data_IF_474118720757
#
_entry.id   IF_474118720757
#
_cell.length_a   1.000
_cell.length_b   1.000
_cell.length_c   1.000
_cell.angle_alpha   90.00
_cell.angle_beta   90.00
_cell.angle_gamma   90.00
#
_symmetry.space_group_name_H-M   'P 1'
#
loop_
_entity.id
_entity.type
_entity.pdbx_description
1 polymer ?
#
# COMPACT_ATOMS: atom_id res chain seq x y z
N UNK A 1 29.97 24.76 -2.91
CA UNK A 1 28.84 25.04 -4.41
C UNK A 1 28.55 23.75 -4.61
N UNK A 2 27.29 23.83 -4.41
CA UNK A 2 26.15 22.54 -4.35
C UNK A 2 25.75 22.57 -6.25
N UNK A 3 26.31 21.88 -6.59
CA UNK A 3 25.74 21.22 -8.50
C UNK A 3 24.39 21.24 -7.81
N UNK A 4 23.51 22.29 -9.26
CA UNK A 4 21.90 21.94 -9.32
C UNK A 4 21.85 20.61 -9.40
N UNK A 5 20.51 20.14 -9.74
CA UNK A 5 20.13 18.90 -10.14
C UNK A 5 19.91 18.75 -11.78
N UNK A 6 20.26 17.69 -12.01
CA UNK A 6 20.43 17.46 -13.57
C UNK A 6 18.47 17.18 -14.07
N UNK A 7 18.58 18.31 -14.82
CA UNK A 7 17.10 18.15 -15.23
C UNK A 7 17.11 16.78 -16.58
N UNK A 8 15.77 16.19 -16.25
CA UNK A 8 15.53 14.93 -17.42
C UNK A 8 14.73 15.65 -18.71
N UNK A 9 15.70 16.25 -19.18
CA UNK A 9 15.15 16.65 -20.80
C UNK A 9 16.23 15.83 -21.66
N UNK A 10 15.64 14.46 -21.48
CA UNK A 10 16.26 13.43 -22.51
C UNK A 10 16.07 12.36 -22.52
N UNK A 11 14.41 11.95 -21.79
CA UNK A 11 14.11 10.61 -21.76
C UNK A 11 12.84 11.11 -23.35
N UNK A 12 13.31 10.79 -23.97
CA UNK A 12 12.65 10.65 -25.51
C UNK A 12 11.85 10.11 -25.20
N UNK A 13 10.55 9.83 -25.06
CA UNK A 13 9.71 8.43 -25.63
C UNK A 13 9.66 7.58 -27.22
N UNK A 14 10.33 8.22 -28.05
CA UNK A 14 10.75 7.92 -29.35
C UNK A 14 11.65 6.39 -29.38
N UNK A 15 12.67 6.13 -28.39
CA UNK A 15 13.52 4.91 -28.58
C UNK A 15 12.44 3.59 -27.94
N UNK A 16 11.42 4.00 -27.13
CA UNK A 16 10.72 2.91 -26.55
C UNK A 16 9.95 1.73 -27.84
N UNK A 17 9.66 2.40 -28.68
CA UNK A 17 9.35 1.75 -30.06
C UNK A 17 9.99 0.70 -31.02
N UNK A 18 11.93 1.39 -31.21
CA UNK A 18 11.91 0.36 -31.85
C UNK A 18 12.80 -1.32 -31.51
N UNK A 19 12.32 -0.99 -29.84
CA UNK A 19 12.66 -2.26 -28.79
C UNK A 19 11.40 -3.46 -29.72
N UNK A 20 10.01 -2.84 -29.65
CA UNK A 20 9.01 -3.30 -29.71
C UNK A 20 8.25 -4.70 -30.84
N UNK A 21 9.19 -4.31 -32.09
CA UNK A 21 8.88 -4.98 -33.23
C UNK A 21 9.23 -6.26 -33.54
N UNK A 22 10.13 -7.16 -32.42
CA UNK A 22 10.65 -7.98 -32.42
C UNK A 22 10.49 -9.39 -31.35
N UNK A 23 9.22 -9.08 -30.55
CA UNK A 23 8.71 -9.94 -29.51
C UNK A 23 7.05 -9.78 -30.03
N UNK A 24 6.71 -10.26 -30.73
CA UNK A 24 4.85 -10.52 -30.97
C UNK A 24 5.26 -11.90 -30.88
N UNK A 25 5.28 -12.88 -29.95
CA UNK A 25 4.95 -13.91 -29.78
C UNK A 25 4.66 -14.60 -28.54
N UNK A 26 3.53 -14.59 -27.99
CA UNK A 26 2.99 -15.48 -27.06
C UNK A 26 3.41 -15.30 -25.75
N UNK A 27 2.87 -14.55 -24.77
CA UNK A 27 2.72 -14.22 -23.23
C UNK A 27 3.57 -15.29 -22.75
N UNK A 28 4.99 -15.04 -23.07
CA UNK A 28 6.10 -16.03 -22.19
C UNK A 28 5.25 -16.05 -20.69
N UNK A 29 4.81 -16.90 -20.18
CA UNK A 29 4.13 -17.21 -19.14
C UNK A 29 4.73 -16.58 -18.14
N UNK A 30 4.38 -15.80 -17.50
CA UNK A 30 4.62 -14.75 -16.23
C UNK A 30 5.85 -15.98 -15.19
N UNK A 31 6.61 -15.66 -14.66
CA UNK A 31 7.74 -16.18 -13.52
C UNK A 31 8.00 -15.91 -12.50
N UNK A 32 7.81 -15.80 -11.27
CA UNK A 32 7.85 -15.08 -10.13
C UNK A 32 9.73 -14.99 -10.57
N UNK A 33 9.86 -14.32 -10.04
CA UNK A 33 11.46 -13.63 -9.46
C UNK A 33 12.56 -14.57 -8.98
N UNK A 34 11.92 -15.55 -7.72
CA UNK A 34 12.47 -16.16 -6.85
C UNK A 34 11.38 -17.49 -6.66
N UNK A 35 12.27 -18.58 -6.60
CA UNK A 35 11.76 -19.47 -5.91
C UNK A 35 11.25 -20.00 -4.49
N UNK A 36 11.26 -19.15 -3.92
CA UNK A 36 11.02 -18.59 -2.13
C UNK A 36 9.77 -18.08 -2.05
N UNK A 37 9.26 -18.93 -0.87
CA UNK A 37 7.90 -18.20 -0.29
C UNK A 37 8.49 -16.79 0.23
N UNK A 38 8.54 -15.51 -0.12
CA UNK A 38 8.46 -14.40 1.09
C UNK A 38 7.10 -13.89 1.15
N UNK A 39 6.96 -13.41 1.88
CA UNK A 39 5.59 -12.84 2.55
C UNK A 39 5.74 -11.39 2.85
N UNK A 40 5.36 -10.56 2.81
CA UNK A 40 4.83 -9.34 3.11
C UNK A 40 3.40 -9.31 4.05
N UNK A 41 3.90 -9.41 5.07
CA UNK A 41 2.84 -9.26 6.13
C UNK A 41 2.46 -7.32 6.47
N UNK A 42 1.70 -6.60 5.83
CA UNK A 42 1.35 -5.62 5.37
C UNK A 42 0.54 -4.82 6.30
N UNK A 43 0.70 -3.96 7.16
CA UNK A 43 -0.50 -3.46 8.64
C UNK A 43 -0.82 -2.31 7.73
N UNK A 44 -1.66 -2.02 7.18
CA UNK A 44 -2.72 -0.61 6.48
C UNK A 44 -3.18 0.08 7.73
N UNK A 45 -3.36 1.65 7.38
CA UNK A 45 -3.98 2.57 8.83
C UNK A 45 -3.01 2.92 9.67
N UNK A 46 -1.94 2.69 9.86
CA UNK A 46 -0.84 3.30 10.71
C UNK A 46 -1.23 5.13 11.19
N UNK A 47 -1.24 5.48 11.90
CA UNK A 47 -1.45 7.15 11.89
C UNK A 47 -2.94 7.83 12.30
N UNK A 48 -4.10 6.96 11.62
CA UNK A 48 -5.58 6.73 11.87
C UNK A 48 -5.82 6.93 13.26
N UNK A 49 -5.76 6.52 14.15
CA UNK A 49 -6.07 6.12 15.11
C UNK A 49 -4.91 6.02 16.35
N UNK A 50 -4.86 6.27 17.76
CA UNK A 50 -3.73 5.97 18.88
C UNK A 50 -4.50 4.29 19.02
N UNK A 51 -5.19 3.90 18.72
CA UNK A 51 -4.92 2.87 18.99
C UNK A 51 -4.75 1.89 17.44
N UNK A 52 -5.02 1.96 16.73
CA UNK A 52 -4.40 1.48 15.31
C UNK A 52 -2.36 1.26 15.31
N UNK A 53 -1.91 2.67 15.84
CA UNK A 53 -0.89 2.96 16.34
C UNK A 53 -0.07 2.20 17.51
N UNK A 54 -0.52 1.85 18.46
CA UNK A 54 -0.12 0.81 18.92
C UNK A 54 -0.53 -0.46 19.12
N UNK A 55 -1.37 -1.17 18.29
CA UNK A 55 -1.55 -2.34 17.40
C UNK A 55 -0.09 -2.45 16.83
N UNK A 56 -0.06 -1.63 15.74
CA UNK A 56 1.15 -1.86 14.85
C UNK A 56 2.30 -1.93 15.31
N UNK A 57 2.19 -1.06 16.35
CA UNK A 57 3.87 -0.80 17.11
C UNK A 57 4.24 -2.31 17.74
N UNK A 58 2.95 -2.52 18.41
CA UNK A 58 3.10 -4.79 19.64
C UNK A 58 3.41 -5.01 17.73
N UNK A 59 2.77 -5.01 16.77
CA UNK A 59 3.24 -5.94 15.86
C UNK A 59 4.39 -6.27 15.57
N UNK A 60 4.86 -5.15 15.25
CA UNK A 60 6.38 -4.58 14.75
C UNK A 60 7.59 -5.46 16.08
N UNK A 61 7.28 -5.08 17.50
CA UNK A 61 7.68 -5.12 18.22
C UNK A 61 7.81 -7.52 18.71
N UNK A 62 6.31 -7.40 18.50
CA UNK A 62 6.23 -9.01 18.55
C UNK A 62 7.07 -9.29 17.16
N UNK A 63 7.15 -9.26 16.46
CA UNK A 63 7.77 -9.59 14.83
C UNK A 63 6.41 -10.21 14.05
N UNK A 64 5.08 -10.17 14.15
CA UNK A 64 3.78 -10.72 13.84
C UNK A 64 3.68 -9.73 12.57
N UNK A 65 4.25 -8.81 12.15
CA UNK A 65 4.36 -8.25 10.97
C UNK A 65 5.85 -7.73 10.14
N UNK A 66 5.54 -8.03 9.13
CA UNK A 66 7.08 -7.08 8.12
C UNK A 66 7.12 -5.79 7.96
N UNK A 67 6.24 -5.04 7.09
CA UNK A 67 5.86 -3.93 6.85
C UNK A 67 4.27 -2.93 7.66
N UNK A 68 4.12 -1.64 7.36
CA UNK A 68 3.30 -1.30 7.74
C UNK A 68 3.11 -0.02 6.80
N UNK A 69 1.89 0.70 6.66
CA UNK A 69 2.01 2.19 5.81
C UNK A 69 0.95 3.26 6.76
N UNK A 70 1.65 4.69 6.62
CA UNK A 70 0.99 5.90 7.30
C UNK A 70 0.06 6.99 6.77
N UNK A 71 -1.24 6.85 7.15
CA UNK A 71 -1.92 7.90 6.79
C UNK A 71 -2.04 9.76 7.11
N UNK A 72 -1.19 10.25 6.73
CA UNK A 72 -0.22 10.98 6.46
C UNK A 72 -1.81 12.13 7.03
N UNK A 73 -3.09 12.40 6.80
CA UNK A 73 -3.65 13.18 6.49
C UNK A 73 -4.27 12.78 8.10
N UNK A 74 -4.02 12.13 8.78
CA UNK A 74 -4.89 11.71 10.21
C UNK A 74 -3.86 12.15 11.62
N UNK A 75 -4.59 12.16 12.22
CA UNK A 75 -4.02 13.16 13.68
C UNK A 75 -3.16 12.76 14.73
N UNK A 76 -3.16 11.10 14.07
CA UNK A 76 -2.16 10.98 15.30
C UNK A 76 -1.07 10.24 14.31
N UNK A 77 -0.32 10.62 13.05
CA UNK A 77 0.70 10.64 12.29
C UNK A 77 2.06 11.06 13.16
N UNK A 78 1.86 12.27 14.19
CA UNK A 78 2.76 12.92 14.89
C UNK A 78 3.15 11.89 16.12
N UNK A 79 2.44 10.35 16.80
CA UNK A 79 2.85 9.92 17.53
C UNK A 79 3.55 8.57 16.63
N UNK A 80 3.40 7.81 15.80
CA UNK A 80 3.72 7.64 14.67
C UNK A 80 4.77 7.94 14.51
N UNK A 81 5.47 9.07 14.04
CA UNK A 81 6.45 9.28 13.42
C UNK A 81 7.81 9.96 14.39
N UNK A 82 6.91 10.18 15.84
CA UNK A 82 8.11 9.72 16.89
C UNK A 82 8.15 8.38 17.21
N UNK A 83 7.89 7.15 16.67
CA UNK A 83 8.03 6.25 17.35
C UNK A 83 9.08 5.72 16.24
N UNK A 84 8.84 6.35 15.05
CA UNK A 84 9.50 6.01 13.75
C UNK A 84 10.85 6.42 13.66
N UNK A 85 11.00 7.54 14.42
CA UNK A 85 12.57 8.32 14.17
C UNK A 85 13.25 7.46 15.11
N UNK A 86 12.64 6.91 15.98
CA UNK A 86 13.11 5.51 17.25
C UNK A 86 13.27 4.55 16.36
N UNK A 87 12.56 4.20 15.86
CA UNK A 87 12.76 2.67 15.01
C UNK A 87 12.93 2.83 13.81
N UNK A 88 14.49 3.40 12.88
CA UNK A 88 14.76 3.66 11.84
C UNK A 88 14.37 2.71 10.89
N UNK A 89 14.91 1.10 11.30
CA UNK A 89 14.97 -0.19 10.62
C UNK A 89 13.54 -0.89 10.48
N UNK A 90 12.47 0.39 11.14
CA UNK A 90 10.88 -0.47 10.76
C UNK A 90 10.65 -0.07 9.07
N UNK A 91 10.03 -0.98 8.78
CA UNK A 91 9.97 -1.00 7.12
C UNK A 91 8.22 -0.37 7.19
N UNK A 92 8.23 1.01 6.85
CA UNK A 92 7.05 2.06 6.98
C UNK A 92 6.70 2.65 5.32
N UNK A 93 5.29 2.61 4.65
CA UNK A 93 5.82 3.16 3.87
C UNK A 93 4.60 4.50 4.06
N UNK A 94 3.94 4.62 3.25
CA UNK A 94 3.00 6.25 3.40
C UNK A 94 1.42 5.28 2.40
N UNK A 95 0.27 5.15 3.27
CA UNK A 95 -0.79 4.92 3.03
C UNK A 95 -1.91 6.33 2.10
N UNK A 96 -0.96 6.40 0.83
CA UNK A 96 -1.85 7.40 0.31
C UNK A 96 -3.10 7.30 0.12
N UNK A 97 -4.02 8.85 1.13
CA UNK A 97 -5.36 8.81 1.64
C UNK A 97 -6.20 9.15 0.89
N UNK A 98 -6.93 9.34 0.16
CA UNK A 98 -7.64 10.15 -0.58
C UNK A 98 -9.60 9.75 -0.24
N UNK A 99 -9.58 9.42 0.71
CA UNK A 99 -10.83 8.59 1.51
C UNK A 99 -10.98 8.85 2.54
N UNK A 100 -12.28 9.46 3.57
CA UNK A 100 -12.51 9.37 5.18
C UNK A 100 -13.75 8.70 5.56
N UNK A 101 -13.35 7.47 5.19
CA UNK A 101 -14.72 6.54 5.36
C UNK A 101 -15.76 6.66 6.59
N UNK A 102 -15.05 6.64 7.59
CA UNK A 102 -15.80 6.61 9.23
C UNK A 102 -17.36 7.94 9.19
N UNK A 103 -17.59 7.42 10.01
CA UNK A 103 -18.93 8.46 10.59
C UNK A 103 -18.29 9.34 10.83
N UNK A 104 -17.22 8.89 12.41
CA UNK A 104 -17.17 9.88 13.45
C UNK A 104 -15.14 10.49 13.77
N UNK A 105 -14.70 9.42 12.82
CA UNK A 105 -13.18 9.81 12.69
C UNK A 105 -13.14 10.30 10.91
N UNK A 106 -13.09 11.81 11.35
CA UNK A 106 -12.75 12.11 9.88
C UNK A 106 -11.81 13.05 9.73
N UNK A 107 -11.05 13.04 8.66
CA UNK A 107 -9.96 13.97 8.48
C UNK A 107 -10.25 14.48 6.99
N UNK A 108 -9.20 15.57 6.95
CA UNK A 108 -9.21 16.53 5.48
C UNK A 108 -7.70 16.38 4.84
N UNK A 109 -7.41 16.72 3.50
CA UNK A 109 -6.53 16.80 2.80
C UNK A 109 -5.47 17.90 3.39
N UNK A 110 -4.11 17.29 3.08
CA UNK A 110 -2.76 17.80 2.96
C UNK A 110 -2.79 18.94 2.66
N UNK A 111 -3.28 18.95 1.26
CA UNK A 111 -2.95 20.09 0.67
C UNK A 111 -4.14 20.92 0.99
N UNK A 112 -3.68 22.30 0.72
CA UNK A 112 -4.64 23.15 0.75
C UNK A 112 -6.02 23.12 0.06
N UNK A 113 -7.27 23.51 0.80
CA UNK A 113 -7.98 23.14 0.51
C UNK A 113 -8.65 23.54 -1.02
N UNK A 114 -8.31 24.54 -1.09
CA UNK A 114 -8.85 25.42 -2.34
C UNK A 114 -8.48 24.68 -3.46
N UNK A 115 -6.93 24.21 -3.60
CA UNK A 115 -6.46 23.53 -4.51
C UNK A 115 -7.16 21.97 -4.95
N UNK A 116 -7.96 20.79 -3.95
CA UNK A 116 -8.40 19.64 -4.02
C UNK A 116 -9.48 19.99 -3.90
N UNK A 117 -10.74 21.11 -4.43
CA UNK A 117 -12.12 20.93 -3.99
C UNK A 117 -13.09 19.59 -4.31
N UNK A 118 -12.08 19.37 -5.25
CA UNK A 118 -13.22 17.68 -5.86
C UNK A 118 -13.17 16.65 -4.72
N UNK A 119 -11.69 16.79 -3.67
CA UNK A 119 -11.43 15.15 -2.89
C UNK A 119 -12.04 15.78 -1.53
N UNK A 120 -13.79 16.79 -1.89
CA UNK A 120 -14.19 17.06 -0.42
C UNK A 120 -15.88 17.11 -0.62
N UNK A 121 -16.34 16.55 0.53
CA UNK A 121 -17.64 16.67 0.72
C UNK A 121 -18.41 17.91 0.89
N UNK A 122 -19.59 17.68 0.89
CA UNK A 122 -20.02 18.98 1.40
C UNK A 122 -19.61 19.68 3.12
N UNK A 123 -19.11 18.83 3.90
CA UNK A 123 -19.05 18.88 5.31
C UNK A 123 -17.39 19.44 5.17
N UNK A 124 -16.60 19.64 4.49
CA UNK A 124 -15.08 20.20 4.16
C UNK A 124 -14.38 18.86 4.46
N UNK A 125 -14.66 17.61 4.50
CA UNK A 125 -14.09 16.52 5.17
C UNK A 125 -14.10 15.29 2.87
N UNK A 126 -12.72 15.09 3.67
CA UNK A 126 -12.70 14.08 2.28
C UNK A 126 -13.53 12.75 1.87
N UNK A 127 -14.16 12.51 0.68
CA UNK A 127 -15.22 11.84 0.47
C UNK A 127 -14.91 10.64 1.16
N UNK A 128 -16.12 9.80 1.70
CA UNK A 128 -16.36 8.62 2.37
C UNK A 128 -15.77 7.02 1.39
N UNK A 129 -16.14 7.24 0.48
CA UNK A 129 -16.28 6.02 -0.72
C UNK A 129 -14.93 6.56 -1.85
N UNK A 130 -14.21 5.48 -2.49
CA UNK A 130 -13.63 5.34 -3.63
C UNK A 130 -14.43 6.04 -5.30
N UNK A 131 -15.54 5.75 -4.88
CA UNK A 131 -16.92 5.86 -6.12
C UNK A 131 -16.66 7.65 -5.71
N UNK A 132 -17.02 8.11 -4.68
CA UNK A 132 -17.73 9.42 -4.97
C UNK A 132 -15.99 10.60 -5.17
N UNK A 133 -14.94 10.22 -5.01
CA UNK A 133 -13.45 10.26 -5.47
C UNK A 133 -13.49 10.19 -6.94
N UNK A 134 -14.02 9.18 -7.58
CA UNK A 134 -13.54 9.22 -8.64
C UNK A 134 -14.69 9.66 -9.85
N UNK A 135 -15.70 10.36 -8.71
CA UNK A 135 -16.85 10.76 -9.20
C UNK A 135 -16.45 12.71 -9.37
N UNK A 136 -15.99 13.33 -8.73
CA UNK A 136 -15.79 14.45 -8.08
C UNK A 136 -14.24 14.54 -8.21
N UNK A 137 -13.34 14.14 -8.03
CA UNK A 137 -12.02 14.69 -7.68
C UNK A 137 -10.86 14.55 -9.37
N UNK A 138 -10.56 15.31 -9.85
CA UNK A 138 -9.86 15.68 -11.11
C UNK A 138 -8.41 14.76 -10.62
N UNK A 139 -7.77 14.64 -11.71
CA UNK A 139 -6.31 13.73 -11.59
C UNK A 139 -5.33 14.81 -10.99
N UNK A 140 -6.03 15.98 -11.09
CA UNK A 140 -4.68 16.95 -10.98
C UNK A 140 -5.01 17.40 -9.14
N UNK A 141 -5.70 17.45 -9.20
CA UNK A 141 -6.47 17.68 -7.52
C UNK A 141 -6.07 16.26 -6.35
N UNK A 142 -5.89 14.85 -7.27
CA UNK A 142 -5.33 13.64 -6.75
C UNK A 142 -3.56 14.11 -6.88
N UNK A 143 -3.29 14.40 -8.02
CA UNK A 143 -1.84 14.84 -7.60
C UNK A 143 -1.16 15.56 -6.76
N UNK A 144 -1.94 16.73 -6.53
CA UNK A 144 -1.81 17.44 -5.80
C UNK A 144 -1.61 17.08 -4.11
N UNK A 145 -2.67 16.33 -4.20
CA UNK A 145 -2.90 15.82 -2.44
C UNK A 145 -1.67 14.73 -2.23
N UNK A 146 -1.35 13.89 -2.87
CA UNK A 146 -0.79 12.67 -2.71
C UNK A 146 0.41 13.14 -2.58
N UNK A 147 1.07 14.20 -3.48
CA UNK A 147 2.61 14.97 -3.42
C UNK A 147 2.22 15.77 -2.10
N UNK A 148 1.38 16.38 -1.74
CA UNK A 148 1.05 16.96 -0.39
C UNK A 148 1.37 16.04 1.04
N UNK A 149 0.90 15.21 0.72
CA UNK A 149 1.11 14.02 1.48
C UNK A 149 2.96 13.15 1.14
N UNK A 150 3.23 12.65 0.66
CA UNK A 150 4.50 12.81 0.12
C UNK A 150 5.50 13.90 0.82
N UNK A 151 5.95 15.23 0.32
CA UNK A 151 6.22 15.97 0.97
C UNK A 151 6.04 16.68 2.82
N UNK A 152 4.42 16.10 2.96
CA UNK A 152 4.44 16.25 4.46
C UNK A 152 5.66 15.35 5.36
N UNK A 153 5.63 13.68 5.09
CA UNK A 153 6.30 13.24 5.56
C UNK A 153 7.96 13.42 5.29
N UNK A 154 8.54 13.41 4.49
CA UNK A 154 9.70 14.19 4.24
C UNK A 154 9.89 14.98 4.47
N UNK A 155 9.24 16.37 5.07
CA UNK A 155 9.72 17.39 5.76
C UNK A 155 9.90 17.01 7.53
N UNK A 156 9.32 15.98 7.96
CA UNK A 156 8.81 15.53 8.73
C UNK A 156 9.90 14.79 9.61
N UNK A 157 10.73 14.60 8.96
CA UNK A 157 11.89 13.65 8.42
C UNK A 157 11.80 12.12 8.40
N UNK A 158 10.20 11.77 7.77
CA UNK A 158 10.30 10.27 7.55
C UNK A 158 10.93 9.87 6.54
N UNK A 159 11.22 8.82 5.78
CA UNK A 159 12.05 7.79 5.19
C UNK A 159 10.81 6.54 4.81
N UNK A 160 10.03 6.98 3.83
CA UNK A 160 9.01 6.17 3.14
C UNK A 160 9.74 4.75 2.57
N UNK A 161 9.36 3.78 2.46
CA UNK A 161 9.86 2.62 2.10
C UNK A 161 9.08 2.24 0.86
N UNK A 162 7.96 2.58 1.24
CA UNK A 162 6.94 2.57 0.00
C UNK A 162 5.76 3.12 -0.50
N UNK A 163 5.35 3.32 -1.39
CA UNK A 163 3.69 4.11 -1.40
C UNK A 163 2.65 2.71 -1.92
N UNK A 164 1.72 2.73 -1.14
CA UNK A 164 0.34 2.08 -1.61
C UNK A 164 -0.89 3.04 -1.32
N UNK A 165 -2.12 2.54 -1.73
CA UNK A 165 -3.33 3.60 -1.49
C UNK A 165 -4.68 3.27 -0.72
N UNK A 166 -4.70 3.62 0.39
CA UNK A 166 -6.08 3.54 0.86
C UNK A 166 -7.25 3.09 0.10
N UNK A 167 -8.16 1.93 0.97
CA UNK A 167 -9.07 1.71 -0.01
C UNK A 167 -9.12 1.06 -1.48
N UNK A 168 -7.77 0.85 -1.91
CA UNK A 168 -7.33 1.25 -3.40
C UNK A 168 -7.55 2.42 -4.40
N UNK A 169 -7.97 3.38 -3.81
CA UNK A 169 -8.66 4.78 -4.45
C UNK A 169 -7.65 4.63 -5.83
N UNK A 170 -6.27 4.97 -5.61
CA UNK A 170 -5.37 4.71 -6.70
C UNK A 170 -5.68 3.88 -7.84
N UNK A 171 -6.23 2.65 -7.48
CA UNK A 171 -6.39 1.58 -9.00
C UNK A 171 -7.37 1.90 -9.00
N UNK A 172 -8.49 2.65 -8.39
CA UNK A 172 -9.84 2.72 -9.18
C UNK A 172 -10.13 3.10 -10.70
N UNK A 173 -9.60 4.28 -10.79
CA UNK A 173 -9.12 5.25 -12.04
C UNK A 173 -7.85 5.23 -12.59
N UNK A 174 -7.69 4.76 -14.07
CA UNK A 174 -6.46 4.47 -14.64
C UNK A 174 -5.40 6.15 -14.52
N UNK A 175 -6.40 7.20 -14.87
CA UNK A 175 -5.80 8.66 -14.59
C UNK A 175 -5.67 8.60 -13.43
N UNK A 176 -5.84 8.20 -12.16
CA UNK A 176 -5.39 8.64 -10.92
C UNK A 176 -4.19 7.07 -10.86
N UNK A 177 -4.06 6.20 -11.19
CA UNK A 177 -2.66 5.35 -11.38
C UNK A 177 -1.86 5.79 -12.04
N UNK A 178 -1.87 6.28 -13.20
CA UNK A 178 -1.06 7.00 -13.50
C UNK A 178 -0.39 8.23 -13.14
N UNK A 179 -1.22 9.06 -12.19
CA UNK A 179 -0.63 10.09 -11.25
C UNK A 179 0.20 9.07 -10.07
N UNK A 180 -0.35 8.17 -9.72
CA UNK A 180 0.45 7.52 -8.43
C UNK A 180 1.46 6.91 -9.51
N UNK A 181 1.92 6.36 -10.63
CA UNK A 181 3.23 6.04 -10.93
C UNK A 181 4.12 7.20 -10.85
N UNK A 182 3.60 8.34 -11.69
CA UNK A 182 4.62 8.91 -12.00
C UNK A 182 5.28 10.11 -10.31
N UNK A 183 4.47 9.93 -9.41
CA UNK A 183 4.72 10.98 -8.06
C UNK A 183 5.90 9.57 -7.22
N UNK A 184 5.59 8.12 -7.26
CA UNK A 184 6.24 7.63 -6.74
C UNK A 184 7.75 7.21 -7.78
N UNK A 185 7.97 7.01 -9.25
CA UNK A 185 9.07 7.39 -9.79
C UNK A 185 9.84 8.81 -9.48
N UNK A 186 9.24 9.75 -9.70
CA UNK A 186 9.88 11.19 -9.28
C UNK A 186 10.19 11.10 -7.77
N UNK A 187 9.79 10.63 -7.20
CA UNK A 187 10.23 10.33 -5.30
C UNK A 187 11.23 9.68 -5.07
N UNK A 188 11.64 8.70 -6.63
CA UNK A 188 11.82 7.13 -6.12
C UNK A 188 11.87 6.41 -4.91
N UNK A 189 10.08 6.53 -4.64
CA UNK A 189 9.59 5.72 -3.50
C UNK A 189 9.66 4.40 -4.17
N UNK A 190 9.88 3.28 -4.07
CA UNK A 190 8.93 2.07 -4.91
C UNK A 190 7.00 2.06 -4.34
N UNK A 191 6.14 1.93 -5.62
CA UNK A 191 5.39 1.91 -5.36
C UNK A 191 4.39 0.55 -5.17
N UNK A 192 3.62 0.13 -4.27
CA UNK A 192 2.80 -1.09 -4.70
C UNK A 192 2.39 -1.61 -5.91
N UNK A 193 3.13 -1.90 -6.75
CA UNK A 193 2.65 -2.71 -7.91
C UNK A 193 2.47 -4.03 -8.35
N UNK A 194 1.77 -4.86 -8.94
CA UNK A 194 2.06 -6.03 -9.05
C UNK A 194 2.29 -6.72 -10.67
N UNK A 195 3.17 -7.78 -10.05
CA UNK A 195 2.86 -9.14 -11.69
C UNK A 195 1.96 -9.05 -12.47
N UNK A 196 2.39 -9.45 -13.55
CA UNK A 196 0.94 -9.96 -13.94
C UNK A 196 -0.11 -11.18 -14.17
N UNK A 197 -0.13 -11.63 -12.97
CA UNK A 197 -0.46 -13.17 -12.82
C UNK A 197 -2.38 -13.16 -13.48
N UNK A 198 -3.02 -13.97 -13.81
CA UNK A 198 -3.90 -14.37 -14.15
C UNK A 198 -5.07 -13.62 -13.20
N UNK A 199 -4.44 -13.72 -11.50
CA UNK A 199 -5.35 -13.03 -10.81
C UNK A 199 -5.80 -11.32 -10.95
N UNK A 200 -4.37 -10.96 -10.85
CA UNK A 200 -4.32 -9.26 -10.99
C UNK A 200 -5.30 -8.83 -11.99
N UNK A 201 -5.02 -9.92 -13.27
CA UNK A 201 -5.19 -9.22 -14.61
C UNK A 201 -6.50 -9.24 -14.84
N UNK A 202 -7.29 -10.09 -14.13
CA UNK A 202 -8.73 -10.28 -14.11
C UNK A 202 -9.49 -9.28 -13.14
N UNK A 203 -8.55 -8.90 -11.87
CA UNK A 203 -8.86 -7.94 -10.94
C UNK A 203 -9.27 -6.14 -11.86
N UNK A 204 -7.94 -6.36 -12.82
CA UNK A 204 -7.67 -5.16 -13.27
C UNK A 204 -8.77 -4.65 -14.47
N UNK A 205 -9.39 -6.14 -15.38
CA UNK A 205 -10.20 -6.10 -16.42
C UNK A 205 -11.33 -5.87 -16.10
N UNK A 206 -12.32 -6.36 -14.45
CA UNK A 206 -13.18 -5.97 -14.02
C UNK A 206 -13.07 -4.33 -13.65
N UNK A 207 -12.23 -4.05 -13.36
CA UNK A 207 -12.13 -2.28 -13.18
C UNK A 207 -11.59 -1.38 -14.05
N UNK A 208 -12.09 -1.94 -15.91
CA UNK A 208 -11.78 -1.75 -16.73
C UNK A 208 -10.33 -1.30 -17.26
N UNK A 209 -9.55 -1.66 -16.35
CA UNK A 209 -7.90 -1.60 -16.62
C UNK A 209 -7.40 -2.07 -17.86
N UNK A 210 -6.54 -1.81 -18.57
CA UNK A 210 -5.90 -2.46 -19.56
C UNK A 210 -4.30 -2.31 -18.77
N UNK A 211 -4.42 -3.71 -17.64
CA UNK A 211 -2.87 -3.57 -17.26
C UNK A 211 -1.91 -4.54 -17.75
N UNK A 212 -1.75 -4.90 -19.21
CA UNK A 212 -0.66 -5.15 -20.04
C UNK A 212 -0.24 -3.91 -20.43
N UNK A 213 -0.68 -3.00 -20.29
CA UNK A 213 -0.22 -1.33 -20.72
C UNK A 213 0.82 -0.51 -19.60
N UNK A 214 -0.17 -1.18 -18.68
CA UNK A 214 0.08 -0.64 -17.21
C UNK A 214 1.95 -1.48 -16.60
N UNK A 215 1.63 -2.63 -17.28
CA UNK A 215 2.38 -3.61 -16.93
C UNK A 215 3.93 -3.37 -17.27
N UNK A 216 3.52 -2.98 -18.81
CA UNK A 216 4.96 -2.92 -19.93
C UNK A 216 5.63 -1.54 -18.90
N UNK A 217 5.15 -0.53 -18.87
CA UNK A 217 5.82 0.69 -18.29
C UNK A 217 6.08 0.63 -17.04
N UNK A 218 5.51 -0.33 -15.84
CA UNK A 218 6.55 -1.09 -14.43
C UNK A 218 7.38 -1.61 -14.77
N UNK A 219 7.59 -2.82 -15.77
CA UNK A 219 8.49 -3.24 -16.29
C UNK A 219 9.98 -2.55 -16.96
N UNK A 220 9.78 -1.62 -17.82
CA UNK A 220 10.49 -0.47 -18.58
C UNK A 220 11.11 0.23 -17.43
N UNK A 221 9.90 0.72 -16.61
CA UNK A 221 11.09 1.48 -15.18
C UNK A 221 11.36 0.57 -14.43
N UNK A 222 11.49 -0.83 -14.15
CA UNK A 222 12.21 -1.48 -13.37
C UNK A 222 11.74 -1.21 -12.22
N UNK A 223 10.27 -1.26 -11.62
CA UNK A 223 9.48 -0.58 -10.55
C UNK A 223 9.25 -2.53 -9.94
N UNK A 224 9.55 -2.03 -8.37
CA UNK A 224 9.49 -3.38 -7.42
C UNK A 224 7.97 -4.29 -7.64
N UNK A 225 8.22 -5.13 -7.81
CA UNK A 225 6.45 -6.09 -7.86
C UNK A 225 6.12 -6.75 -7.05
N UNK A 226 4.76 -7.33 -6.69
CA UNK A 226 4.64 -8.21 -5.46
C UNK A 226 4.29 -8.68 -6.73
N UNK A 227 4.20 -10.48 -6.15
CA UNK A 227 3.80 -11.50 -7.64
C UNK A 227 1.85 -11.82 -7.29
N UNK A 228 1.62 -12.11 -5.63
CA UNK A 228 0.11 -12.47 -5.44
C UNK A 228 -0.09 -11.37 -3.83
N UNK A 229 -1.26 -10.83 -3.87
CA UNK A 229 -2.03 -10.09 -3.12
C UNK A 229 -3.46 -10.67 -2.55
N UNK A 230 -2.80 -10.71 -1.23
CA UNK A 230 -4.18 -10.92 -0.59
C UNK A 230 -4.65 -10.11 0.45
N UNK A 231 -6.06 -9.35 -0.07
CA UNK A 231 -6.29 -8.15 0.63
C UNK A 231 -7.86 -8.55 1.27
N UNK A 232 -7.74 -9.88 1.91
CA UNK A 232 -8.88 -10.62 2.34
C UNK A 232 -9.29 -9.42 3.61
N UNK A 233 -10.28 -8.83 3.61
CA UNK A 233 -11.42 -8.12 4.39
C UNK A 233 -12.79 -8.83 4.50
N UNK A 234 -13.14 -9.44 5.79
CA UNK A 234 -14.15 -9.62 6.31
C UNK A 234 -14.71 -9.28 7.45
N UNK A 235 -15.17 -8.07 7.66
CA UNK A 235 -15.19 -7.50 8.86
C UNK A 235 -17.04 -8.27 9.49
N UNK A 236 -16.82 -8.81 10.77
CA UNK A 236 -18.08 -9.58 11.03
C UNK A 236 -17.60 -11.04 10.98
N UNK A 237 -16.67 -11.62 10.35
CA UNK A 237 -16.45 -13.23 10.68
C UNK A 237 -15.96 -13.25 11.79
N UNK A 238 -16.39 -14.49 12.28
CA UNK A 238 -15.68 -14.92 13.80
C UNK A 238 -14.53 -15.19 13.96
N UNK A 239 -13.76 -14.96 15.21
CA UNK A 239 -12.03 -14.80 15.15
C UNK A 239 -11.82 -16.66 14.48
N UNK A 240 -12.58 -17.18 14.85
CA UNK A 240 -12.26 -18.87 14.60
C UNK A 240 -11.98 -19.17 12.96
N UNK A 241 -12.97 -18.73 12.41
CA UNK A 241 -13.24 -18.51 10.74
C UNK A 241 -11.93 -17.54 9.82
N UNK A 242 -11.84 -16.52 10.59
CA UNK A 242 -10.81 -15.78 10.60
C UNK A 242 -9.05 -16.12 10.65
N UNK A 243 -9.41 -17.14 12.03
CA UNK A 243 -8.10 -17.93 11.61
C UNK A 243 -7.82 -18.65 10.71
N UNK A 244 -8.75 -19.83 10.72
CA UNK A 244 -8.84 -20.69 9.79
C UNK A 244 -8.16 -20.27 8.70
N UNK A 245 -8.79 -19.05 7.84
CA UNK A 245 -8.71 -18.58 6.44
C UNK A 245 -7.23 -18.14 6.76
N UNK A 246 -6.85 -17.71 7.52
CA UNK A 246 -4.94 -17.11 7.43
C UNK A 246 -4.52 -17.99 7.50
N UNK A 247 -4.48 -19.29 8.46
CA UNK A 247 -3.91 -20.17 8.36
C UNK A 247 -3.99 -20.87 7.00
N UNK A 248 -4.84 -20.91 6.44
CA UNK A 248 -5.17 -22.11 5.25
C UNK A 248 -4.72 -21.25 3.66
N UNK A 249 -4.76 -19.81 3.87
CA UNK A 249 -3.82 -19.39 3.21
C UNK A 249 -2.26 -18.94 3.36
N UNK A 250 -1.66 -19.25 4.37
CA UNK A 250 -0.17 -19.37 4.56
C UNK A 250 0.49 -21.04 4.00
N UNK A 251 -0.97 -21.81 4.16
CA UNK A 251 -0.50 -23.26 3.33
C UNK A 251 -0.41 -23.41 2.31
N UNK A 252 -0.82 -22.62 1.44
CA UNK A 252 -1.24 -22.56 0.10
C UNK A 252 -0.44 -21.25 -0.77
N UNK A 253 0.21 -20.91 -0.14
CA UNK A 253 1.41 -19.30 -0.69
C UNK A 253 2.07 -20.15 -1.23
N UNK A 254 2.37 -19.37 -2.70
CA UNK A 254 2.84 -19.74 -3.75
C UNK A 254 4.30 -19.28 -3.43
N UNK A 255 5.23 -19.73 -4.43
CA UNK A 255 6.86 -19.29 -4.63
C UNK A 255 6.54 -18.07 -5.10
N UNK A 256 7.12 -16.89 -4.82
CA UNK A 256 7.35 -15.68 -4.99
C UNK A 256 7.12 -14.47 -4.34
N UNK A 257 6.79 -13.33 -4.27
CA UNK A 257 6.88 -12.28 -3.43
C UNK A 257 5.18 -12.13 -3.21
N UNK A 258 4.69 -12.62 -2.16
CA UNK A 258 3.51 -12.64 -1.74
C UNK A 258 3.37 -11.58 -0.27
N UNK A 259 2.39 -11.02 -0.41
CA UNK A 259 1.61 -9.54 0.34
C UNK A 259 0.12 -9.71 0.91
N UNK A 260 0.06 -10.17 2.13
CA UNK A 260 -0.84 -10.59 3.22
C UNK A 260 -0.69 -9.05 3.83
N UNK A 261 -2.44 -8.38 3.37
CA UNK A 261 -2.92 -7.10 4.08
C UNK A 261 -3.92 -7.31 5.51
N UNK A 262 -3.54 -6.39 6.77
CA UNK A 262 -3.87 -6.62 7.67
C UNK A 262 -4.37 -5.23 8.09
N UNK A 263 -5.15 -4.96 9.07
CA UNK A 263 -5.50 -3.98 9.59
C UNK A 263 -5.72 -3.50 11.34
N UNK A 264 -4.65 -3.52 11.84
CA UNK A 264 -5.06 -3.45 13.17
C UNK A 264 -5.28 -2.88 14.47
N UNK A 265 -5.48 -3.50 15.34
CA UNK A 265 -6.35 -2.36 16.48
C UNK A 265 -6.26 -2.68 17.68
N UNK A 266 -6.29 -2.35 18.86
CA UNK A 266 -6.48 -2.67 20.38
C UNK A 266 -8.12 -3.02 20.72
N UNK A 267 -8.30 -3.82 21.17
CA UNK A 267 -9.67 -3.84 22.36
C UNK A 267 -9.61 -2.09 23.35
N UNK A 268 -9.27 -1.66 22.70
CA UNK A 268 -10.11 -0.67 23.45
C UNK A 268 -11.57 0.67 23.07
N UNK A 269 -11.39 1.26 24.09
CA UNK A 269 -12.77 2.09 23.64
C UNK A 269 -12.48 3.29 22.42
N UNK A 270 -11.34 3.63 22.06
CA UNK A 270 -11.22 4.41 21.34
C UNK A 270 -11.74 3.86 19.54
N UNK A 271 -10.83 2.72 19.52
CA UNK A 271 -11.58 1.83 18.70
C UNK A 271 -12.66 1.86 18.18
N UNK A 272 -13.09 1.15 19.72
CA UNK A 272 -14.54 1.06 19.19
C UNK A 272 -15.81 1.78 19.58
N UNK A 273 -15.24 3.09 19.24
CA UNK A 273 -15.79 4.49 19.00
C UNK A 273 -16.20 5.10 17.41
N UNK A 274 -14.89 4.23 16.56
CA UNK A 274 -14.26 4.10 15.27
C UNK A 274 -15.68 3.76 14.51
N UNK A 275 -15.73 2.66 14.99
CA UNK A 275 -16.28 1.47 14.13
C UNK A 275 -16.73 0.34 14.91
N UNK A 276 -18.35 -0.12 14.56
CA UNK A 276 -18.73 -1.51 15.03
C UNK A 276 -17.81 -2.68 14.27
N UNK A 277 -17.09 -2.49 13.53
CA UNK A 277 -16.05 -3.22 12.79
C UNK A 277 -14.77 -3.57 13.43
N UNK A 278 -15.00 -2.99 14.16
CA UNK A 278 -13.39 -2.61 15.20
C UNK A 278 -12.66 -3.80 15.40
N UNK A 279 -13.56 -5.04 16.31
CA UNK A 279 -13.11 -6.43 16.45
C UNK A 279 -12.48 -6.90 15.68
N UNK A 280 -12.43 -6.97 14.18
CA UNK A 280 -12.38 -7.57 13.29
C UNK A 280 -10.32 -7.06 13.09
N UNK A 281 -9.95 -5.60 13.32
CA UNK A 281 -8.70 -5.57 13.67
C UNK A 281 -8.37 -5.83 14.49
N UNK A 282 -8.72 -5.86 15.44
CA UNK A 282 -8.18 -6.56 17.30
C UNK A 282 -7.93 -8.09 16.59
N UNK A 283 -8.97 -9.27 16.46
CA UNK A 283 -8.69 -10.13 15.69
C UNK A 283 -7.42 -10.46 14.56
N UNK A 284 -7.48 -9.55 14.01
CA UNK A 284 -6.18 -9.85 12.98
C UNK A 284 -4.46 -9.45 13.60
N UNK A 285 -4.73 -8.81 14.67
CA UNK A 285 -3.50 -8.52 16.05
C UNK A 285 -2.97 -10.24 16.68
N UNK A 286 -4.68 -10.36 17.49
CA UNK A 286 -4.14 -11.11 18.08
C UNK A 286 -3.59 -12.63 17.39
N UNK A 287 -4.46 -13.25 16.29
CA UNK A 287 -4.18 -14.36 15.34
C UNK A 287 -2.99 -14.10 14.52
N UNK A 288 -2.14 -13.10 14.61
CA UNK A 288 -0.83 -12.74 14.10
C UNK A 288 0.51 -13.13 15.35
N UNK A 289 -0.13 -12.83 16.60
CA UNK A 289 0.53 -13.35 17.25
C UNK A 289 0.44 -14.57 18.03
N UNK A 290 -0.39 -15.22 17.25
CA UNK A 290 -0.73 -16.98 18.10
C UNK A 290 1.11 -18.07 17.69
N UNK A 291 1.35 -18.54 18.72
CA UNK A 291 2.20 -19.52 18.42
C UNK A 291 1.86 -20.36 17.31
N UNK A 292 0.82 -20.31 16.99
CA UNK A 292 0.29 -21.64 15.89
C UNK A 292 0.43 -20.80 14.31
N UNK A 293 0.46 -19.24 14.61
CA UNK A 293 0.93 -19.07 13.49
C UNK A 293 1.86 -18.59 13.03
N UNK A 294 3.03 -18.69 13.69
CA UNK A 294 4.73 -18.50 13.93
C UNK A 294 4.97 -20.04 13.44
N UNK A 295 4.41 -20.79 13.89
CA UNK A 295 4.63 -22.42 13.31
C UNK A 295 4.49 -22.86 12.34
N UNK A 296 3.49 -22.65 11.34
CA UNK A 296 2.90 -22.65 10.12
C UNK A 296 4.11 -21.85 9.27
N UNK A 297 4.45 -20.53 9.28
CA UNK A 297 5.17 -19.59 8.89
C UNK A 297 6.85 -20.52 8.58
N UNK A 298 7.35 -21.20 9.48
CA UNK A 298 8.41 -22.24 9.87
C UNK A 298 8.32 -23.69 8.90
N UNK A 299 6.98 -24.27 8.81
CA UNK A 299 6.77 -25.44 8.73
C UNK A 299 6.64 -25.26 6.87
N UNK A 300 6.01 -24.16 6.29
CA UNK A 300 5.54 -23.79 5.44
C UNK A 300 7.03 -23.04 4.66
N UNK A 301 7.96 -22.94 5.37
CA UNK A 301 8.90 -22.40 5.11
C UNK A 301 9.07 -21.06 4.39
N UNK A 302 8.16 -20.12 4.87
CA UNK A 302 7.66 -18.83 4.51
C UNK A 302 8.93 -17.49 5.55
N UNK A 303 8.84 -17.07 4.53
CA UNK A 303 10.42 -15.82 5.33
C UNK A 303 9.78 -14.01 5.06
N UNK A 304 9.46 -14.45 6.19
CA UNK A 304 8.88 -12.73 6.21
C UNK A 304 10.23 -11.83 5.34
N UNK A 305 9.12 -11.00 4.76
CA UNK A 305 9.74 -10.44 3.54
C UNK A 305 9.18 -8.69 3.91
N UNK A 306 9.86 -7.66 3.33
CA UNK A 306 10.40 -6.25 3.13
C UNK A 306 10.27 -5.37 2.01
N UNK A 307 9.66 -4.37 1.77
CA UNK A 307 9.79 -2.80 1.17
C UNK A 307 11.05 -2.73 0.60
N UNK A 308 11.86 -2.63 1.62
CA UNK A 308 13.49 -2.23 1.74
C UNK A 308 14.00 -3.43 1.12
N UNK A 309 13.39 -4.78 1.17
CA UNK A 309 14.17 -5.85 0.38
C UNK A 309 13.49 -6.34 -0.50
N UNK A 310 12.41 -6.14 -0.97
CA UNK A 310 11.94 -5.76 -2.80
C UNK A 310 12.71 -5.17 -3.33
N UNK A 311 12.96 -3.66 -2.71
CA UNK A 311 13.28 -2.36 -3.79
C UNK A 311 14.75 -3.16 -4.00
N UNK A 312 15.64 -3.39 -3.15
CA UNK A 312 16.92 -3.99 -3.35
C UNK A 312 16.90 -5.29 -4.73
N UNK A 313 15.93 -6.35 -4.26
CA UNK A 313 15.67 -7.33 -5.24
C UNK A 313 15.63 -6.98 -6.87
N UNK A 314 15.19 -5.51 -7.15
CA UNK A 314 14.74 -5.22 -8.71
C UNK A 314 15.42 -4.21 -8.84
N UNK A 315 17.07 -3.68 -7.85
CA UNK A 315 18.18 -2.56 -8.03
C UNK A 315 17.28 -1.22 -8.17
N UNK A 316 16.26 -0.99 -6.83
CA UNK A 316 15.44 0.03 -6.86
C UNK A 316 15.63 1.03 -5.51
N UNK A 317 16.34 2.55 -6.27
CA UNK A 317 16.33 3.12 -5.23
C UNK A 317 17.31 3.97 -5.47
#
# INVERSE_FOLDING_TARGET
MSQPPRTLAGYSFANANRLSMRRRTALQEWQPKTQEKLLIIHADDMGMSHSANRATIQAFESGAISSASLMMPCAWVAEAAAWLKRNPTADVGLHLTLTSEWLTNRWRPVAPVDKVKGLLDPQGYMWRSVEEVVRHASPQEVETEIRAQIELALRIGLKPTHLDSHMGTLYADARFFEVFLKAAMEYRIPPMVFSPTPEIMAMAAARGLNYREVFQRIEAAGLPRIDYLNPQYAPGESKEKHRQRLHEYLRTLKPGVNELIVHLGMDDPEGNAITGGWRYRVQELEILQEPEFKRILQEQKIRLFTYRELAKMYNYG
#
